data_IF_230141413285
#
_entry.id   IF_230141413285
#
_cell.length_a   1.000
_cell.length_b   1.000
_cell.length_c   1.000
_cell.angle_alpha   90.00
_cell.angle_beta   90.00
_cell.angle_gamma   90.00
#
_symmetry.space_group_name_H-M   'P 1'
#
loop_
_entity.id
_entity.type
_entity.pdbx_description
1 polymer ?
#
# COMPACT_ATOMS: atom_id res chain seq x y z
N UNK A 1 54.47 88.41 -42.65
CA UNK A 1 55.58 88.08 -43.04
C UNK A 1 55.23 85.89 -43.06
N UNK A 2 55.22 85.82 -44.09
CA UNK A 2 55.86 84.51 -44.56
C UNK A 2 56.36 83.03 -44.05
N UNK A 3 55.13 81.92 -44.05
CA UNK A 3 55.48 81.49 -45.62
C UNK A 3 54.59 79.93 -45.85
N UNK A 4 53.66 79.55 -46.87
CA UNK A 4 53.85 78.34 -47.20
C UNK A 4 54.49 77.55 -46.83
N UNK A 5 53.68 76.32 -46.63
CA UNK A 5 53.95 75.02 -47.45
C UNK A 5 53.33 73.84 -47.13
N UNK A 6 52.44 73.35 -48.66
CA UNK A 6 51.25 72.39 -49.38
C UNK A 6 52.29 71.46 -48.76
N UNK A 7 51.69 70.83 -48.27
CA UNK A 7 51.19 68.89 -48.65
C UNK A 7 50.17 67.97 -48.80
N UNK A 8 49.88 67.37 -49.50
CA UNK A 8 49.29 66.33 -50.48
C UNK A 8 48.29 65.77 -50.00
N UNK A 9 46.91 65.44 -50.46
CA UNK A 9 46.16 64.77 -50.12
C UNK A 9 46.76 63.34 -50.84
N UNK A 10 46.65 62.39 -50.00
CA UNK A 10 46.74 60.70 -50.61
C UNK A 10 45.26 60.14 -50.18
N UNK A 11 45.02 60.09 -51.34
CA UNK A 11 43.64 59.34 -50.81
C UNK A 11 43.46 58.17 -50.37
N UNK A 12 42.54 57.73 -49.16
CA UNK A 12 42.39 56.39 -48.55
C UNK A 12 41.00 56.06 -49.18
N UNK A 13 40.81 55.12 -49.70
CA UNK A 13 40.10 54.21 -50.46
C UNK A 13 39.40 53.58 -48.80
N UNK A 14 38.40 54.11 -48.49
CA UNK A 14 37.49 52.83 -47.65
C UNK A 14 37.10 51.85 -48.38
N UNK A 15 37.37 50.68 -48.21
CA UNK A 15 37.39 49.20 -48.59
C UNK A 15 35.80 48.44 -47.93
N UNK A 16 34.34 49.44 -48.38
CA UNK A 16 33.13 48.98 -47.89
C UNK A 16 33.07 47.42 -47.71
N UNK A 17 33.37 46.46 -47.01
CA UNK A 17 32.62 45.25 -46.88
C UNK A 17 31.31 44.95 -47.09
N UNK A 18 31.34 44.26 -48.49
CA UNK A 18 29.87 43.88 -49.29
C UNK A 18 29.42 43.00 -47.83
N UNK A 19 27.89 43.54 -47.60
CA UNK A 19 26.95 43.28 -46.81
C UNK A 19 26.55 41.74 -47.54
N UNK A 20 26.60 40.44 -47.42
CA UNK A 20 26.12 39.56 -47.84
C UNK A 20 24.66 39.45 -47.23
N UNK A 21 23.96 39.63 -48.78
CA UNK A 21 22.35 39.53 -48.04
C UNK A 21 21.66 38.42 -47.76
N UNK A 22 21.12 38.38 -46.51
CA UNK A 22 20.55 37.40 -46.11
C UNK A 22 19.82 36.43 -46.93
N UNK A 23 19.64 35.35 -46.83
CA UNK A 23 18.66 34.74 -47.94
C UNK A 23 17.27 35.33 -47.52
N UNK A 24 16.77 35.89 -48.94
CA UNK A 24 15.14 35.61 -48.48
C UNK A 24 14.39 34.85 -48.50
N UNK A 25 13.64 34.79 -47.03
CA UNK A 25 12.29 33.48 -46.77
C UNK A 25 11.67 33.76 -47.62
N UNK A 26 11.51 32.88 -48.75
CA UNK A 26 10.46 32.59 -49.65
C UNK A 26 9.04 32.91 -48.79
N UNK A 27 8.78 33.87 -49.11
CA UNK A 27 6.76 33.70 -48.63
C UNK A 27 5.91 33.21 -49.40
N UNK A 28 6.07 31.78 -48.86
CA UNK A 28 4.84 30.49 -49.02
C UNK A 28 3.65 31.41 -49.20
N UNK A 29 2.60 31.33 -50.66
CA UNK A 29 1.14 31.76 -50.55
C UNK A 29 0.06 31.12 -49.85
N UNK A 30 -1.00 32.12 -49.47
CA UNK A 30 -1.97 31.54 -49.00
C UNK A 30 -1.97 30.46 -48.72
N UNK A 31 -2.59 30.26 -50.27
CA UNK A 31 -2.72 28.53 -50.21
C UNK A 31 -1.59 27.69 -50.40
N UNK A 32 -0.80 27.64 -50.43
CA UNK A 32 0.36 26.44 -50.01
C UNK A 32 0.45 26.57 -48.48
N UNK A 33 0.52 27.71 -47.67
CA UNK A 33 0.57 27.72 -46.14
C UNK A 33 -0.80 27.05 -45.48
N UNK A 34 -1.89 26.80 -46.41
CA UNK A 34 -3.10 26.18 -45.56
C UNK A 34 -2.88 24.83 -46.16
N UNK A 35 -2.06 24.35 -47.17
CA UNK A 35 -2.30 22.99 -47.37
C UNK A 35 -0.77 22.58 -45.94
N UNK A 36 -0.16 22.76 -45.95
CA UNK A 36 0.99 22.63 -45.46
C UNK A 36 0.06 22.39 -43.51
N UNK A 37 -0.56 23.87 -43.45
CA UNK A 37 -1.35 23.48 -42.47
C UNK A 37 -2.42 21.95 -42.36
N UNK A 38 -2.95 22.33 -42.71
CA UNK A 38 -3.83 20.62 -43.24
C UNK A 38 -3.29 19.56 -43.20
N UNK A 39 -1.74 19.29 -43.97
CA UNK A 39 -1.29 18.08 -43.93
C UNK A 39 -0.41 17.37 -42.97
N UNK A 40 -0.24 18.95 -41.86
CA UNK A 40 0.43 18.83 -40.49
C UNK A 40 -0.68 17.52 -39.53
N UNK A 41 -2.42 18.43 -39.82
CA UNK A 41 -3.31 18.59 -39.05
C UNK A 41 -3.50 16.43 -39.58
N UNK A 42 -3.54 16.30 -40.48
CA UNK A 42 -3.94 15.09 -41.48
C UNK A 42 -2.44 13.97 -40.32
N UNK A 43 -1.32 14.53 -40.66
CA UNK A 43 -0.01 13.55 -39.85
C UNK A 43 -0.15 13.79 -38.52
N UNK A 44 -0.60 14.32 -37.98
CA UNK A 44 -0.96 14.47 -36.09
C UNK A 44 -2.56 13.69 -35.76
N UNK A 45 -3.37 13.86 -36.37
CA UNK A 45 -4.51 12.68 -36.40
C UNK A 45 -3.81 11.22 -36.85
N UNK A 46 -3.07 10.92 -37.54
CA UNK A 46 -2.96 9.96 -38.04
C UNK A 46 -1.62 9.15 -36.52
N UNK A 47 -0.97 10.13 -36.58
CA UNK A 47 0.51 9.46 -35.43
C UNK A 47 -0.63 9.34 -33.76
N UNK A 48 -1.80 10.07 -34.12
CA UNK A 48 -2.75 10.00 -32.77
C UNK A 48 -3.52 8.66 -32.55
N UNK A 49 -4.10 8.46 -33.90
CA UNK A 49 -5.08 6.88 -34.37
C UNK A 49 -3.67 6.01 -33.97
N UNK A 50 -2.60 5.65 -34.47
CA UNK A 50 -1.44 5.00 -34.33
C UNK A 50 -1.39 5.17 -32.78
N UNK A 51 -1.17 5.77 -32.06
CA UNK A 51 -0.18 5.89 -31.10
C UNK A 51 -1.78 5.16 -29.39
N UNK A 52 -3.05 5.93 -30.11
CA UNK A 52 -4.12 5.03 -29.45
C UNK A 52 -4.18 3.76 -29.91
N UNK A 53 -4.39 2.84 -31.12
CA UNK A 53 -3.94 1.64 -31.41
C UNK A 53 -3.05 0.72 -30.90
N UNK A 54 -1.97 1.49 -31.02
CA UNK A 54 -1.06 0.80 -30.06
C UNK A 54 -1.01 0.88 -28.73
N UNK A 55 -1.47 1.44 -28.11
CA UNK A 55 -1.68 1.22 -26.33
C UNK A 55 -3.07 0.68 -26.13
N UNK A 56 -4.22 0.53 -26.78
CA UNK A 56 -5.59 -0.28 -26.80
C UNK A 56 -5.20 -1.58 -27.20
N UNK A 57 -4.62 -1.83 -28.43
CA UNK A 57 -4.70 -2.98 -28.86
C UNK A 57 -3.45 -4.06 -29.45
N UNK A 58 -2.35 -3.35 -28.53
CA UNK A 58 -0.81 -4.02 -28.68
C UNK A 58 -0.73 -5.14 -27.46
N UNK A 59 -0.40 -6.05 -28.14
CA UNK A 59 0.34 -7.39 -27.12
C UNK A 59 1.33 -7.18 -26.77
N UNK A 60 2.54 -6.14 -26.93
CA UNK A 60 3.63 -6.26 -26.39
C UNK A 60 3.63 -5.70 -24.83
N UNK A 61 4.41 -6.52 -24.38
CA UNK A 61 4.09 -7.17 -23.05
C UNK A 61 4.29 -5.66 -22.08
N UNK A 62 5.07 -4.83 -22.28
CA UNK A 62 5.43 -3.46 -21.63
C UNK A 62 3.86 -2.81 -21.74
N UNK A 63 3.72 -2.83 -22.93
CA UNK A 63 2.32 -2.09 -23.36
C UNK A 63 1.33 -2.47 -22.54
N UNK A 64 0.88 -4.04 -22.73
CA UNK A 64 -0.41 -4.70 -22.12
C UNK A 64 -0.69 -4.90 -20.49
N UNK A 65 0.50 -5.02 -20.11
CA UNK A 65 0.76 -4.47 -18.29
C UNK A 65 0.47 -3.63 -18.36
N UNK A 66 0.85 -2.33 -18.91
CA UNK A 66 -0.07 -1.29 -18.30
C UNK A 66 -1.39 -0.94 -18.17
N UNK A 67 -1.48 -1.19 -19.63
CA UNK A 67 -3.13 -1.03 -20.03
C UNK A 67 -3.99 -1.76 -18.79
N UNK A 68 -3.51 -3.33 -18.80
CA UNK A 68 -3.80 -3.77 -17.84
C UNK A 68 -4.55 -2.93 -16.10
N UNK A 69 -3.08 -2.57 -16.08
CA UNK A 69 -3.01 -2.08 -14.47
C UNK A 69 -4.06 -0.80 -14.85
N UNK A 70 -4.27 0.18 -15.96
CA UNK A 70 -4.78 1.33 -15.89
C UNK A 70 -6.51 0.61 -15.99
N UNK A 71 -6.77 -0.33 -16.91
CA UNK A 71 -8.07 -0.52 -16.89
C UNK A 71 -8.57 -1.32 -15.31
N UNK A 72 -7.69 -2.21 -14.62
CA UNK A 72 -8.23 -2.92 -13.20
C UNK A 72 -8.17 -1.67 -12.54
N UNK A 73 -7.24 -0.60 -12.39
CA UNK A 73 -7.28 0.95 -11.37
C UNK A 73 -8.79 1.42 -11.70
N UNK A 74 -9.18 1.75 -12.92
CA UNK A 74 -10.13 2.18 -13.13
C UNK A 74 -11.56 1.69 -12.78
N UNK A 75 -11.90 0.64 -12.94
CA UNK A 75 -12.90 -0.63 -12.91
C UNK A 75 -13.40 -0.81 -11.36
N UNK A 76 -11.92 -0.84 -10.77
CA UNK A 76 -12.31 -1.14 -9.06
C UNK A 76 -12.69 0.01 -8.32
N UNK A 77 -12.72 1.29 -8.62
CA UNK A 77 -13.28 2.44 -8.20
C UNK A 77 -14.78 2.60 -8.77
N UNK A 78 -15.55 2.70 -7.58
CA UNK A 78 -17.10 2.83 -7.63
C UNK A 78 -17.45 4.42 -8.46
N UNK A 79 -16.50 5.51 -8.70
CA UNK A 79 -16.42 6.69 -9.25
C UNK A 79 -15.73 6.74 -10.08
N UNK A 80 -14.91 6.18 -10.70
CA UNK A 80 -13.65 6.40 -11.71
C UNK A 80 -13.78 5.49 -12.87
N UNK A 81 -15.05 4.94 -12.98
CA UNK A 81 -14.91 3.36 -14.09
C UNK A 81 -14.88 3.93 -15.18
N UNK A 82 -15.47 5.46 -15.55
CA UNK A 82 -15.92 6.13 -16.77
C UNK A 82 -14.20 6.52 -17.61
N UNK A 83 -12.91 6.38 -16.67
CA UNK A 83 -11.82 6.73 -17.25
C UNK A 83 -11.50 5.51 -17.95
N UNK A 84 -11.44 4.48 -18.24
CA UNK A 84 -11.42 3.10 -18.82
C UNK A 84 -12.37 3.00 -19.81
N UNK A 85 -14.17 3.11 -19.21
CA UNK A 85 -14.80 2.86 -20.31
C UNK A 85 -15.34 3.66 -21.57
N UNK A 86 -14.41 5.37 -21.43
CA UNK A 86 -14.86 6.38 -22.55
C UNK A 86 -13.83 6.17 -23.60
N UNK A 87 -12.59 5.61 -23.32
CA UNK A 87 -11.44 5.86 -24.22
C UNK A 87 -10.99 3.86 -24.63
N UNK A 88 -11.31 3.11 -23.71
CA UNK A 88 -10.93 2.09 -24.10
C UNK A 88 -12.61 0.92 -24.71
N UNK A 89 -12.06 -0.08 -25.49
CA UNK A 89 -13.60 -0.77 -25.78
C UNK A 89 -14.04 -1.96 -25.16
N UNK A 90 -14.71 -2.20 -24.66
CA UNK A 90 -15.45 -3.16 -23.57
C UNK A 90 -15.01 -4.30 -23.84
N UNK A 91 -14.62 -4.71 -24.94
CA UNK A 91 -14.14 -5.99 -25.22
C UNK A 91 -12.42 -5.84 -24.21
N UNK A 92 -11.54 -4.87 -24.60
CA UNK A 92 -10.38 -4.94 -23.92
C UNK A 92 -10.64 -4.87 -22.31
N UNK A 93 -11.57 -4.01 -22.17
CA UNK A 93 -11.84 -4.40 -20.54
C UNK A 93 -12.76 -5.63 -20.02
N UNK A 94 -13.42 -6.11 -20.98
CA UNK A 94 -14.08 -7.63 -20.53
C UNK A 94 -12.53 -8.65 -20.69
N UNK A 95 -11.76 -8.39 -21.12
CA UNK A 95 -10.63 -9.43 -21.37
C UNK A 95 -9.76 -8.93 -19.94
N UNK A 96 -9.70 -7.77 -19.41
CA UNK A 96 -8.90 -7.54 -18.48
C UNK A 96 -9.67 -8.11 -16.93
N UNK A 97 -10.75 -7.97 -16.83
CA UNK A 97 -11.50 -8.09 -15.79
C UNK A 97 -11.48 -9.99 -15.69
N UNK A 98 -11.86 -10.70 -17.26
CA UNK A 98 -11.59 -11.98 -17.28
C UNK A 98 -10.83 -12.58 -16.54
N UNK A 99 -8.88 -12.21 -17.25
CA UNK A 99 -7.66 -12.52 -16.49
C UNK A 99 -7.99 -12.63 -15.39
N UNK A 100 -8.42 -11.37 -14.80
CA UNK A 100 -8.70 -10.78 -12.76
C UNK A 100 -9.37 -12.00 -12.42
N UNK A 101 -10.38 -12.40 -12.71
CA UNK A 101 -11.26 -13.45 -12.37
C UNK A 101 -10.59 -15.29 -12.49
N UNK A 102 -10.05 -14.99 -13.51
CA UNK A 102 -9.05 -16.49 -13.35
C UNK A 102 -8.20 -16.56 -12.73
N UNK A 103 -7.58 -15.76 -12.45
CA UNK A 103 -6.25 -15.32 -11.36
C UNK A 103 -6.94 -15.72 -9.57
N UNK A 104 -8.28 -14.62 -9.62
CA UNK A 104 -8.31 -14.79 -8.34
C UNK A 104 -9.08 -16.33 -7.84
N UNK A 105 -9.51 -17.11 -8.92
CA UNK A 105 -10.16 -18.18 -8.64
C UNK A 105 -9.24 -19.21 -8.36
N UNK A 106 -8.08 -19.11 -8.71
CA UNK A 106 -6.93 -19.76 -8.82
C UNK A 106 -6.33 -19.71 -6.82
N UNK A 107 -6.53 -18.52 -6.50
CA UNK A 107 -6.84 -18.66 -4.98
C UNK A 107 -7.61 -19.03 -4.35
N UNK A 108 -8.77 -19.57 -4.50
CA UNK A 108 -9.92 -20.00 -4.18
C UNK A 108 -9.33 -21.44 -3.76
N UNK A 109 -8.45 -22.13 -4.17
CA UNK A 109 -7.83 -23.57 -3.88
C UNK A 109 -7.14 -23.41 -2.51
N UNK A 110 -6.62 -22.37 -1.97
CA UNK A 110 -5.38 -22.36 -0.98
C UNK A 110 -6.41 -22.27 0.38
N UNK A 111 -6.35 -22.96 1.43
CA UNK A 111 -7.01 -23.15 2.75
C UNK A 111 -5.66 -23.07 3.72
N UNK A 112 -5.78 -22.76 4.85
CA UNK A 112 -4.72 -23.07 5.43
C UNK A 112 -4.47 -24.44 6.76
N UNK A 113 -3.79 -24.88 6.77
CA UNK A 113 -3.60 -26.45 7.76
C UNK A 113 -3.22 -26.18 8.97
N UNK A 114 -1.95 -24.88 8.76
CA UNK A 114 -0.69 -25.00 9.85
C UNK A 114 -0.14 -26.56 9.95
N UNK A 115 -0.30 -27.67 9.08
CA UNK A 115 0.91 -28.62 9.35
C UNK A 115 0.52 -28.94 10.46
N UNK A 116 0.51 -30.51 10.78
CA UNK A 116 1.53 -31.42 12.27
C UNK A 116 1.92 -30.61 13.14
N UNK A 117 3.43 -30.06 12.30
CA UNK A 117 4.21 -29.56 13.04
C UNK A 117 4.38 -27.93 13.46
N UNK A 118 3.35 -27.70 13.34
CA UNK A 118 3.04 -25.78 13.78
C UNK A 118 2.38 -26.05 14.90
N UNK A 119 3.35 -26.18 16.19
CA UNK A 119 4.19 -25.28 17.03
C UNK A 119 3.94 -23.90 16.59
N UNK A 120 3.84 -22.86 17.73
CA UNK A 120 4.31 -21.91 17.29
C UNK A 120 6.08 -21.94 17.35
N UNK A 121 6.87 -22.05 16.63
CA UNK A 121 7.71 -21.70 16.89
C UNK A 121 8.50 -20.46 17.33
N UNK A 122 9.04 -20.91 18.97
CA UNK A 122 9.83 -19.63 19.25
C UNK A 122 10.88 -19.61 18.16
N UNK A 123 11.22 -17.71 18.26
CA UNK A 123 12.29 -17.42 17.30
C UNK A 123 13.22 -18.03 17.39
N UNK A 124 13.63 -18.76 15.98
CA UNK A 124 15.14 -19.24 16.45
C UNK A 124 16.09 -18.50 15.91
N UNK A 125 16.67 -18.22 17.06
CA UNK A 125 18.15 -17.90 16.48
C UNK A 125 18.81 -17.05 14.96
N UNK A 126 18.81 -16.40 14.59
CA UNK A 126 19.31 -15.96 13.61
C UNK A 126 19.98 -14.34 14.13
N UNK A 127 20.59 -14.84 15.06
CA UNK A 127 21.86 -13.21 15.30
C UNK A 127 22.59 -12.84 14.63
N UNK A 128 22.26 -12.45 13.14
CA UNK A 128 23.34 -12.60 12.37
C UNK A 128 24.01 -10.65 12.97
N UNK A 129 24.68 -11.02 13.62
CA UNK A 129 25.74 -10.37 14.44
C UNK A 129 26.49 -10.57 15.95
N UNK A 130 27.79 -9.77 16.04
CA UNK A 130 28.09 -10.44 17.04
C UNK A 130 27.67 -10.45 18.55
N UNK A 131 27.51 -11.71 19.07
CA UNK A 131 26.82 -11.99 20.28
C UNK A 131 26.83 -10.54 21.08
N UNK A 132 25.86 -9.88 21.56
CA UNK A 132 25.50 -9.30 22.92
C UNK A 132 25.72 -9.79 23.62
N UNK A 133 26.54 -9.97 23.96
CA UNK A 133 27.23 -10.85 25.29
C UNK A 133 27.25 -9.83 26.85
N UNK A 134 26.24 -10.60 27.59
CA UNK A 134 25.90 -10.32 28.70
C UNK A 134 24.72 -9.68 29.12
N UNK A 135 23.69 -9.28 28.66
CA UNK A 135 22.75 -8.44 29.01
C UNK A 135 21.49 -9.43 28.57
N UNK A 136 20.69 -10.61 29.36
CA UNK A 136 19.95 -11.53 28.92
C UNK A 136 18.75 -10.54 28.40
N UNK A 137 17.82 -9.32 29.01
CA UNK A 137 16.90 -8.30 28.72
C UNK A 137 17.19 -8.13 27.20
N UNK A 138 18.57 -7.76 26.84
CA UNK A 138 18.67 -7.34 25.37
C UNK A 138 18.43 -8.22 24.38
N UNK A 139 18.85 -9.68 24.74
CA UNK A 139 18.70 -10.87 23.84
C UNK A 139 17.19 -10.99 23.71
N UNK A 140 16.46 -11.20 25.01
CA UNK A 140 15.17 -11.53 24.87
C UNK A 140 14.19 -10.28 24.15
N UNK A 141 14.96 -9.02 24.34
CA UNK A 141 14.44 -8.43 23.21
C UNK A 141 14.34 -8.60 21.80
N UNK A 142 15.80 -8.07 21.08
CA UNK A 142 16.36 -8.46 19.85
C UNK A 142 15.94 -9.90 19.13
N UNK A 143 15.60 -10.96 20.01
CA UNK A 143 14.51 -12.28 19.74
C UNK A 143 13.33 -11.62 19.86
N UNK A 144 12.51 -11.50 20.60
CA UNK A 144 11.18 -11.02 20.21
C UNK A 144 11.08 -9.68 18.89
N UNK A 145 11.49 -9.10 18.92
CA UNK A 145 11.99 -7.92 17.87
C UNK A 145 13.04 -8.43 17.00
N UNK A 146 12.90 -9.66 15.93
CA UNK A 146 13.88 -10.04 15.48
C UNK A 146 14.08 -9.09 14.28
N UNK A 147 12.82 -8.32 13.66
CA UNK A 147 12.64 -7.18 12.72
C UNK A 147 14.03 -6.08 12.93
N UNK A 148 14.03 -5.87 13.73
CA UNK A 148 15.05 -4.54 14.41
C UNK A 148 16.48 -5.05 13.93
N UNK A 149 16.95 -3.93 13.32
CA UNK A 149 18.63 -4.27 12.97
C UNK A 149 19.17 -3.14 14.61
N UNK A 150 19.39 -4.17 15.20
CA UNK A 150 20.01 -4.25 16.49
C UNK A 150 21.41 -3.05 16.81
N UNK A 151 22.15 -3.24 15.39
CA UNK A 151 23.19 -2.23 15.44
C UNK A 151 22.49 -0.81 15.61
N UNK A 152 21.42 -0.29 14.75
CA UNK A 152 20.96 0.37 14.66
C UNK A 152 20.59 1.45 15.92
N UNK A 153 19.66 0.73 16.49
CA UNK A 153 19.09 0.67 17.98
C UNK A 153 19.88 0.67 19.45
N UNK A 154 21.07 0.01 19.43
CA UNK A 154 22.20 -0.04 20.08
C UNK A 154 23.17 1.20 19.98
N UNK A 155 23.15 1.47 18.75
CA UNK A 155 24.01 2.90 19.06
C UNK A 155 23.43 4.06 19.20
N UNK A 156 22.06 3.93 19.15
CA UNK A 156 20.66 5.20 19.22
C UNK A 156 20.99 5.02 21.22
N UNK A 157 20.75 3.68 22.11
CA UNK A 157 21.09 3.32 23.10
C UNK A 157 21.81 3.96 24.08
N UNK A 158 23.03 3.56 23.53
CA UNK A 158 24.43 3.90 23.81
C UNK A 158 23.97 5.73 24.41
N UNK A 159 23.69 6.14 23.40
CA UNK A 159 23.49 8.08 23.58
C UNK A 159 22.47 8.04 24.37
N UNK A 160 21.91 7.35 24.54
CA UNK A 160 20.42 7.42 25.78
C UNK A 160 20.22 6.36 26.36
N UNK A 161 21.36 6.40 27.52
CA UNK A 161 20.78 5.02 28.58
C UNK A 161 19.68 5.08 29.06
N UNK A 162 19.26 6.31 29.71
CA UNK A 162 18.14 6.78 30.36
C UNK A 162 16.64 5.90 29.88
N UNK A 163 16.60 5.55 28.56
CA UNK A 163 15.26 4.73 27.92
C UNK A 163 15.90 3.17 28.15
N UNK A 164 16.24 2.80 28.78
CA UNK A 164 16.77 1.46 29.90
C UNK A 164 16.40 1.22 30.90
N UNK A 165 16.50 3.01 31.93
CA UNK A 165 16.16 2.42 33.10
C UNK A 165 15.61 1.32 33.59
N UNK A 166 14.28 1.13 33.19
CA UNK A 166 13.51 0.13 33.48
C UNK A 166 13.35 -0.96 32.34
N UNK A 167 14.31 -1.41 31.95
CA UNK A 167 14.73 -2.56 30.74
C UNK A 167 13.95 -2.40 29.47
N UNK A 168 14.77 -3.26 28.99
CA UNK A 168 13.80 -3.44 27.37
C UNK A 168 12.66 -3.11 27.28
N UNK A 169 11.75 -4.45 28.38
CA UNK A 169 10.00 -4.12 28.02
C UNK A 169 9.73 -3.12 28.26
N UNK A 170 10.38 -1.82 28.86
CA UNK A 170 10.07 -0.57 28.84
C UNK A 170 10.10 0.67 28.10
N UNK A 171 10.83 -0.17 27.05
CA UNK A 171 11.73 0.48 25.95
C UNK A 171 10.07 1.01 24.92
N UNK A 172 10.30 2.71 24.70
CA UNK A 172 9.22 3.17 24.15
C UNK A 172 10.27 4.37 23.66
N UNK A 173 10.30 4.09 22.10
CA UNK A 173 10.76 4.97 21.05
C UNK A 173 9.60 5.58 19.90
N UNK A 174 9.60 6.81 19.61
CA UNK A 174 9.02 6.96 18.73
C UNK A 174 9.64 8.18 17.53
N UNK A 175 9.68 7.89 16.40
CA UNK A 175 10.86 8.38 14.87
C UNK A 175 10.05 8.85 14.11
N UNK A 176 8.67 9.29 14.09
CA UNK A 176 7.77 9.47 12.50
C UNK A 176 8.44 10.79 11.68
N UNK A 177 9.24 11.32 11.81
CA UNK A 177 10.23 12.09 11.20
C UNK A 177 11.27 11.65 10.76
N UNK A 178 11.70 10.21 11.07
CA UNK A 178 13.15 9.28 10.47
C UNK A 178 14.45 10.09 11.21
N UNK A 179 14.46 10.46 12.37
CA UNK A 179 15.60 11.22 12.62
C UNK A 179 16.88 10.47 13.27
N UNK A 180 16.45 9.77 14.16
CA UNK A 180 17.13 8.60 14.36
C UNK A 180 17.53 7.75 13.87
N UNK A 181 17.40 8.01 12.69
CA UNK A 181 18.08 6.58 11.82
C UNK A 181 17.62 5.06 12.15
N UNK A 182 16.58 4.82 13.04
CA UNK A 182 16.37 3.30 13.50
C UNK A 182 15.74 2.58 12.14
N UNK A 183 16.41 1.37 11.91
CA UNK A 183 16.06 0.68 10.77
C UNK A 183 15.53 -1.03 10.90
N UNK A 184 14.62 -1.59 10.36
CA UNK A 184 14.97 -3.36 10.44
C UNK A 184 16.22 -3.64 9.83
N UNK A 185 16.43 -4.95 10.07
CA UNK A 185 17.63 -6.01 9.03
C UNK A 185 16.99 -5.43 7.43
N UNK A 186 15.91 -5.25 7.19
CA UNK A 186 15.40 -5.32 5.97
C UNK A 186 15.31 -3.90 5.05
N UNK A 187 16.57 -2.86 6.29
CA UNK A 187 16.14 -1.29 5.80
C UNK A 187 15.45 -0.36 5.81
N UNK A 188 14.43 -0.72 5.95
CA UNK A 188 12.74 -0.13 6.27
C UNK A 188 12.93 0.70 7.56
N UNK A 189 12.56 2.37 7.65
CA UNK A 189 12.87 3.11 8.84
C UNK A 189 11.48 2.04 9.49
N UNK A 190 12.39 2.60 11.25
CA UNK A 190 11.55 2.46 12.17
C UNK A 190 10.68 3.66 12.66
N UNK A 191 9.58 3.45 12.86
CA UNK A 191 8.72 4.54 13.59
C UNK A 191 8.05 4.53 14.89
N UNK A 192 8.22 3.52 15.57
CA UNK A 192 7.98 3.13 17.13
C UNK A 192 8.52 2.47 17.41
N UNK A 193 9.07 1.50 18.33
CA UNK A 193 9.10 0.79 19.29
C UNK A 193 8.45 0.91 20.65
N UNK A 194 7.45 -0.15 20.93
CA UNK A 194 6.30 0.67 22.22
C UNK A 194 6.31 -1.11 22.56
N UNK A 195 7.68 -1.39 23.12
CA UNK A 195 7.66 -2.87 24.35
C UNK A 195 6.28 -2.63 25.07
N UNK A 196 6.07 -1.88 25.92
CA UNK A 196 5.30 -2.08 26.76
C UNK A 196 3.80 -2.61 26.44
N UNK A 197 3.69 -2.41 24.81
CA UNK A 197 2.24 -2.66 24.12
C UNK A 197 2.83 -3.89 22.61
N UNK A 198 3.50 -4.10 23.47
CA UNK A 198 3.65 -5.77 22.22
C UNK A 198 4.16 -5.05 20.79
N UNK A 199 4.25 -3.50 20.20
CA UNK A 199 4.32 -3.00 19.19
C UNK A 199 5.26 -2.68 18.37
N UNK A 200 5.58 -2.67 17.49
CA UNK A 200 6.85 -2.53 16.45
C UNK A 200 5.77 -1.68 15.21
N UNK A 201 6.13 0.00 14.78
CA UNK A 201 5.73 0.13 13.57
C UNK A 201 6.77 0.67 12.67
N UNK A 202 6.34 0.27 11.72
CA UNK A 202 7.27 0.47 10.31
C UNK A 202 7.17 1.44 8.86
N UNK A 203 7.62 2.22 8.49
CA UNK A 203 7.09 2.44 7.31
C UNK A 203 7.92 1.53 6.07
N UNK A 204 7.11 1.47 5.14
CA UNK A 204 7.42 0.81 4.19
C UNK A 204 6.90 1.53 2.99
N UNK A 205 8.41 1.64 2.06
CA UNK A 205 7.99 2.95 1.36
C UNK A 205 8.52 1.89 -0.27
N UNK A 206 7.92 2.26 -1.42
CA UNK A 206 8.21 1.91 -2.74
C UNK A 206 8.06 2.94 -3.95
N UNK A 207 8.38 2.67 -5.12
CA UNK A 207 8.40 4.01 -6.37
C UNK A 207 7.48 4.15 -6.43
N UNK A 208 6.15 4.18 -5.86
CA UNK A 208 4.33 4.81 -5.69
C UNK A 208 3.90 4.85 -4.97
N UNK A 209 4.66 3.84 -3.98
CA UNK A 209 3.58 3.87 -2.55
C UNK A 209 4.39 4.15 -1.59
N UNK A 210 3.88 4.65 -0.78
CA UNK A 210 4.28 4.94 1.00
C UNK A 210 3.12 3.93 1.94
N UNK A 211 3.58 2.95 2.44
CA UNK A 211 2.67 2.46 3.61
C UNK A 211 3.07 2.51 4.95
N UNK A 212 2.79 1.79 6.17
CA UNK A 212 2.92 1.06 7.73
C UNK A 212 2.98 0.54 8.13
N UNK A 213 3.70 -0.50 8.33
CA UNK A 213 3.52 -1.80 8.95
C UNK A 213 3.59 -1.93 10.59
N UNK A 214 2.69 -2.55 11.19
CA UNK A 214 2.38 -2.51 12.21
C UNK A 214 2.65 -4.45 12.96
N UNK A 215 3.36 -4.15 13.75
CA UNK A 215 3.45 -5.72 14.00
C UNK A 215 3.09 -5.67 15.59
N UNK A 216 1.81 -6.46 15.83
CA UNK A 216 1.29 -6.54 17.21
C UNK A 216 2.05 -8.25 17.50
N UNK A 217 3.18 -7.99 18.77
CA UNK A 217 3.94 -9.20 18.81
C UNK A 217 3.08 -10.15 19.99
N UNK A 218 1.84 -10.07 20.21
CA UNK A 218 1.19 -10.13 21.11
C UNK A 218 -0.14 -10.05 20.91
N UNK A 219 -0.76 -11.74 19.78
CA UNK A 219 -2.01 -11.78 19.33
C UNK A 219 -3.24 -11.92 20.10
N UNK A 220 -2.41 -12.05 21.22
CA UNK A 220 -4.31 -12.40 22.32
C UNK A 220 -4.69 -10.85 22.36
N UNK A 221 -3.96 -9.81 22.17
CA UNK A 221 -3.79 -7.98 22.26
C UNK A 221 -5.22 -7.84 20.65
N UNK A 222 -5.06 -8.63 20.02
CA UNK A 222 -5.21 -8.28 18.65
C UNK A 222 -7.36 -8.53 18.88
N UNK A 223 -8.46 -7.51 18.03
CA UNK A 223 -8.98 -7.73 18.17
C UNK A 223 -9.79 -7.08 17.67
N UNK A 224 -11.43 -7.63 17.20
CA UNK A 224 -11.91 -6.95 15.97
C UNK A 224 -13.25 -6.41 16.25
N UNK A 225 -13.06 -5.12 16.70
CA UNK A 225 -14.57 -4.18 16.95
C UNK A 225 -15.51 -4.15 15.91
N UNK A 226 -16.88 -4.25 16.02
CA UNK A 226 -17.60 -3.74 15.38
C UNK A 226 -18.53 -2.36 15.81
N UNK A 227 -18.72 -1.93 14.61
CA UNK A 227 -19.59 -0.47 14.95
C UNK A 227 -20.77 -0.88 15.53
N UNK A 228 -21.51 0.62 16.55
CA UNK A 228 -22.26 0.61 17.99
C UNK A 228 -23.43 0.15 17.01
N UNK A 229 -23.61 0.66 15.99
CA UNK A 229 -25.06 0.64 15.04
C UNK A 229 -24.88 -0.25 13.90
N UNK A 230 -23.85 -1.07 14.14
CA UNK A 230 -24.11 -1.98 12.65
C UNK A 230 -25.08 -2.69 12.21
N UNK A 231 -25.58 -2.82 11.46
CA UNK A 231 -26.74 -2.57 10.59
C UNK A 231 -27.32 -0.89 9.88
N UNK A 232 -26.92 0.03 10.39
CA UNK A 232 -28.02 0.98 10.04
C UNK A 232 -26.47 1.84 10.00
N UNK A 233 -25.51 1.93 10.60
CA UNK A 233 -24.19 2.77 10.48
C UNK A 233 -22.65 2.61 11.29
N UNK A 234 -21.73 2.92 10.60
CA UNK A 234 -20.34 2.52 10.93
C UNK A 234 -20.27 3.63 11.35
N UNK A 235 -18.95 3.42 12.26
CA UNK A 235 -18.01 4.37 13.19
C UNK A 235 -16.46 4.72 12.44
N UNK A 236 -15.59 5.96 12.89
CA UNK A 236 -14.50 5.95 12.32
C UNK A 236 -13.78 4.82 13.11
N UNK A 237 -12.50 5.29 12.69
CA UNK A 237 -11.16 4.35 13.19
C UNK A 237 -10.57 4.82 14.20
N UNK A 238 -10.78 6.38 14.89
CA UNK A 238 -10.91 7.18 15.68
C UNK A 238 -11.42 7.10 16.71
N UNK A 239 -13.32 6.60 16.27
CA UNK A 239 -14.24 6.10 17.69
C UNK A 239 -13.91 4.35 17.84
N UNK A 240 -14.09 3.65 17.06
CA UNK A 240 -13.44 2.43 17.51
C UNK A 240 -11.97 2.65 18.41
N UNK A 241 -11.38 3.15 17.96
CA UNK A 241 -9.80 3.12 19.17
C UNK A 241 -10.19 3.45 20.51
N UNK A 242 -11.11 5.02 20.48
CA UNK A 242 -11.31 5.69 21.93
C UNK A 242 -12.50 5.01 22.75
N UNK A 243 -13.26 3.93 22.09
CA UNK A 243 -14.28 3.72 22.31
C UNK A 243 -14.06 1.96 23.30
N UNK A 244 -12.68 1.65 22.07
CA UNK A 244 -12.04 -0.21 23.26
C UNK A 244 -10.85 0.19 23.76
N UNK A 245 -10.20 1.10 24.09
CA UNK A 245 -9.05 1.71 24.53
C UNK A 245 -7.94 1.10 24.19
N UNK A 246 -7.59 1.49 22.43
CA UNK A 246 -6.98 1.00 21.58
C UNK A 246 -5.48 1.71 21.34
N UNK A 247 -4.64 1.10 21.27
CA UNK A 247 -3.17 1.06 21.04
C UNK A 247 -3.34 1.66 19.45
N UNK A 248 -3.55 0.96 18.62
CA UNK A 248 -3.67 0.93 17.42
C UNK A 248 -4.76 0.31 16.89
N UNK A 249 -4.98 1.07 15.57
CA UNK A 249 -6.30 0.14 14.83
C UNK A 249 -6.36 0.56 13.37
N UNK A 250 -6.72 -0.38 13.07
CA UNK A 250 -6.56 -0.56 10.76
C UNK A 250 -8.19 -0.73 11.07
N UNK A 251 -8.39 -0.14 9.38
CA UNK A 251 -10.09 -0.86 8.79
C UNK A 251 -9.87 -2.25 8.72
N UNK A 252 -10.89 -2.91 8.71
CA UNK A 252 -10.81 -4.64 8.70
C UNK A 252 -11.71 -4.65 7.16
N UNK A 253 -13.32 -4.78 7.55
CA UNK A 253 -14.24 -5.24 6.51
C UNK A 253 -14.56 -4.53 5.21
N UNK A 254 -15.10 -4.91 4.33
CA UNK A 254 -15.58 -4.30 3.43
C UNK A 254 -17.47 -4.41 3.67
N UNK A 255 -18.04 -3.19 3.24
CA UNK A 255 -19.11 -3.13 3.46
C UNK A 255 -20.13 -2.01 2.48
N UNK A 256 -21.41 -2.39 1.94
CA UNK A 256 -22.21 -2.08 1.00
C UNK A 256 -22.07 -0.63 0.51
N UNK A 257 -21.48 -0.12 -0.02
CA UNK A 257 -21.15 0.95 -0.93
C UNK A 257 -21.49 1.78 -1.99
N UNK A 258 -22.65 1.80 -2.36
CA UNK A 258 -23.26 1.62 -3.48
C UNK A 258 -23.19 3.45 -4.05
N UNK A 259 -22.21 3.69 -5.27
CA UNK A 259 -21.98 4.98 -5.49
C UNK A 259 -20.92 5.84 -5.24
N UNK A 260 -20.25 4.87 -3.86
CA UNK A 260 -19.18 5.52 -3.14
C UNK A 260 -19.63 6.61 -1.93
N UNK A 261 -21.16 6.25 -1.88
CA UNK A 261 -21.70 7.01 -1.02
C UNK A 261 -22.18 6.29 0.58
N UNK A 262 -21.75 4.82 0.71
CA UNK A 262 -22.02 3.80 2.14
C UNK A 262 -21.38 4.89 3.09
N UNK A 263 -22.17 4.49 4.19
CA UNK A 263 -22.03 4.71 5.61
C UNK A 263 -21.52 3.65 6.78
N UNK A 264 -21.37 2.72 6.17
CA UNK A 264 -20.19 1.92 6.65
C UNK A 264 -21.06 0.91 7.54
N UNK A 265 -22.41 0.88 7.73
CA UNK A 265 -23.31 0.76 8.32
C UNK A 265 -23.92 -0.87 7.99
N UNK A 266 -23.60 -1.20 6.91
CA UNK A 266 -23.92 -2.75 6.55
C UNK A 266 -22.40 -3.66 5.99
N UNK A 267 -22.28 -4.48 6.61
CA UNK A 267 -20.90 -5.06 6.46
C UNK A 267 -20.90 -5.98 4.52
N UNK A 268 -20.44 -6.68 3.87
CA UNK A 268 -20.32 -6.48 2.62
C UNK A 268 -19.26 -8.23 2.98
N UNK A 269 -19.91 -9.49 3.33
CA UNK A 269 -19.25 -10.71 3.68
C UNK A 269 -19.91 -11.02 5.26
N UNK A 270 -18.98 -11.76 5.49
CA UNK A 270 -19.50 -12.45 6.79
C UNK A 270 -18.55 -11.67 8.32
N UNK A 271 -18.79 -11.58 9.00
CA UNK A 271 -18.11 -10.69 9.63
C UNK A 271 -18.82 -11.50 11.41
N UNK A 272 -17.32 -12.05 12.12
CA UNK A 272 -17.65 -12.83 13.29
C UNK A 272 -17.08 -11.93 14.40
N UNK A 273 -17.46 -11.81 15.11
CA UNK A 273 -17.11 -11.05 16.59
C UNK A 273 -17.62 -11.73 17.68
N UNK A 274 -16.75 -12.31 18.92
CA UNK A 274 -16.74 -13.00 20.23
C UNK A 274 -18.10 -14.47 19.72
N UNK A 275 -17.44 -14.82 18.43
CA UNK A 275 -18.75 -16.34 18.09
C UNK A 275 -19.69 -16.41 17.63
N UNK A 276 -20.40 -14.49 17.19
CA UNK A 276 -21.82 -14.47 16.96
C UNK A 276 -21.33 -13.81 15.34
N UNK A 277 -21.83 -14.14 14.48
CA UNK A 277 -21.92 -14.06 12.88
C UNK A 277 -22.77 -12.53 13.22
N UNK A 278 -22.39 -12.08 11.91
CA UNK A 278 -23.02 -10.51 11.47
C UNK A 278 -22.99 -10.44 9.93
N UNK A 279 -24.08 -9.89 9.28
CA UNK A 279 -23.95 -9.63 7.42
C UNK A 279 -24.44 -11.18 6.66
N UNK A 280 -23.78 -11.32 6.07
CA UNK A 280 -23.90 -12.36 5.12
C UNK A 280 -22.59 -13.22 4.11
N UNK A 281 -22.57 -14.48 4.37
CA UNK A 281 -21.66 -15.05 3.53
C UNK A 281 -21.59 -14.90 2.03
N UNK A 282 -19.80 -14.48 1.50
CA UNK A 282 -20.27 -14.24 -0.05
C UNK A 282 -20.21 -16.09 -1.14
N UNK A 283 -20.48 -16.16 -1.17
CA UNK A 283 -20.29 -17.31 -2.32
C UNK A 283 -19.51 -17.23 -3.76
N UNK A 284 -18.99 -16.23 -3.61
CA UNK A 284 -17.81 -16.12 -4.59
C UNK A 284 -16.38 -16.68 -4.12
N UNK A 285 -16.24 -17.70 -5.29
CA UNK A 285 -14.91 -18.54 -5.04
C UNK A 285 -13.90 -17.83 -4.18
N UNK A 286 -13.58 -16.86 -4.90
CA UNK A 286 -12.19 -16.03 -4.35
C UNK A 286 -12.41 -15.25 -2.98
N UNK A 287 -13.62 -15.45 -2.26
CA UNK A 287 -13.77 -14.91 -0.92
C UNK A 287 -13.42 -15.68 0.08
N UNK A 288 -12.92 -15.26 1.00
CA UNK A 288 -12.02 -16.54 1.71
C UNK A 288 -12.76 -15.59 3.62
N UNK A 289 -12.48 -16.55 4.49
CA UNK A 289 -12.72 -16.28 5.99
C UNK A 289 -11.49 -16.29 6.41
N UNK A 290 -11.18 -14.68 6.93
CA UNK A 290 -10.14 -14.68 7.93
C UNK A 290 -10.23 -14.53 8.83
N UNK A 291 -10.04 -15.36 10.42
CA UNK A 291 -10.06 -15.20 11.77
C UNK A 291 -8.78 -15.85 12.37
N UNK A 292 -8.83 -15.60 13.88
CA UNK A 292 -8.21 -15.96 14.54
C UNK A 292 -8.63 -16.84 15.46
N UNK A 293 -8.48 -17.76 15.80
CA UNK A 293 -9.03 -18.74 16.78
C UNK A 293 -9.02 -18.54 18.06
N UNK A 294 -9.49 -19.61 19.03
CA UNK A 294 -8.82 -19.11 20.48
C UNK A 294 -7.70 -19.46 20.72
N UNK A 295 -6.70 -20.20 20.06
CA UNK A 295 -5.15 -20.69 20.03
C UNK A 295 -4.47 -19.65 19.76
N UNK A 296 -5.19 -17.99 19.48
CA UNK A 296 -4.43 -16.88 18.17
C UNK A 296 -3.87 -17.35 17.42
N UNK A 297 -4.38 -18.50 16.36
CA UNK A 297 -4.14 -19.06 15.30
C UNK A 297 -4.98 -17.80 14.39
N UNK A 298 -4.56 -17.67 13.03
CA UNK A 298 -4.37 -17.14 11.94
C UNK A 298 -5.25 -17.81 11.19
N UNK A 299 -6.33 -18.57 10.71
CA UNK A 299 -6.65 -19.32 9.27
C UNK A 299 -7.51 -18.46 8.09
N UNK A 300 -6.91 -18.61 6.91
CA UNK A 300 -7.33 -18.06 5.74
C UNK A 300 -8.02 -18.95 5.36
N UNK A 301 -9.12 -19.50 4.99
CA UNK A 301 -9.80 -20.34 4.68
C UNK A 301 -10.84 -20.44 3.73
N UNK A 302 -11.98 -21.34 3.34
CA UNK A 302 -13.43 -21.51 2.28
C UNK A 302 -14.33 -21.46 3.51
N UNK A 303 -15.26 -19.94 3.57
CA UNK A 303 -16.17 -20.22 4.68
C UNK A 303 -16.80 -21.65 4.97
N UNK A 304 -18.09 -22.36 3.99
CA UNK A 304 -18.21 -23.86 3.83
C UNK A 304 -17.56 -24.77 4.92
N UNK A 305 -16.59 -24.49 5.18
CA UNK A 305 -15.70 -25.64 6.24
C UNK A 305 -15.51 -25.11 7.65
N UNK A 306 -16.12 -24.19 7.97
CA UNK A 306 -15.81 -22.93 9.12
C UNK A 306 -16.92 -23.44 10.07
N UNK A 307 -16.38 -23.44 11.44
CA UNK A 307 -17.17 -23.34 12.48
C UNK A 307 -16.85 -21.77 13.25
N UNK A 308 -17.67 -20.93 12.67
CA UNK A 308 -17.45 -19.68 13.13
C UNK A 308 -17.19 -19.86 15.04
N UNK A 309 -17.69 -20.37 15.98
CA UNK A 309 -17.85 -20.58 17.02
C UNK A 309 -16.31 -20.95 17.20
N UNK A 310 -15.54 -21.24 16.79
CA UNK A 310 -13.77 -22.00 16.81
C UNK A 310 -13.07 -20.51 17.00
N UNK A 311 -13.40 -19.33 16.51
CA UNK A 311 -12.83 -18.39 16.18
C UNK A 311 -13.08 -16.86 17.64
N UNK A 312 -12.62 -16.30 17.89
CA UNK A 312 -12.37 -14.99 18.88
C UNK A 312 -13.16 -14.26 17.88
N UNK A 313 -12.56 -14.03 16.46
CA UNK A 313 -12.84 -12.85 15.74
C UNK A 313 -12.66 -13.39 14.25
N UNK A 314 -13.61 -12.88 12.85
CA UNK A 314 -13.26 -13.35 11.91
C UNK A 314 -13.96 -12.56 11.11
N UNK A 315 -13.53 -12.56 9.84
CA UNK A 315 -14.04 -11.92 8.24
C UNK A 315 -14.05 -12.29 7.29
N UNK A 316 -14.56 -11.70 6.39
CA UNK A 316 -14.95 -12.44 5.00
C UNK A 316 -14.08 -11.09 3.93
N UNK A 317 -13.28 -11.71 2.92
CA UNK A 317 -12.84 -10.59 1.94
C UNK A 317 -12.16 -11.50 1.07
N UNK A 318 -11.26 -10.69 0.21
CA UNK A 318 -10.45 -11.34 -0.90
C UNK A 318 -9.67 -10.28 -1.16
N UNK A 319 -8.17 -10.71 -2.40
CA UNK A 319 -7.72 -12.51 -1.81
C UNK A 319 -7.32 -12.62 -0.93
N UNK A 320 -6.98 -14.19 -0.62
CA UNK A 320 -6.25 -14.43 -0.26
C UNK A 320 -4.48 -14.09 -0.49
N UNK A 321 -3.31 -13.43 -0.27
CA UNK A 321 -2.30 -13.55 -0.12
C UNK A 321 -1.20 -14.45 -0.12
N UNK A 322 -1.34 -15.07 1.23
CA UNK A 322 -0.29 -15.83 1.72
C UNK A 322 -1.34 -16.98 2.19
N UNK A 323 -0.73 -18.39 2.24
CA UNK A 323 -1.63 -19.40 2.82
C UNK A 323 -0.48 -20.75 3.56
N UNK A 324 -0.24 -20.74 4.49
CA UNK A 324 1.05 -21.66 5.12
C UNK A 324 2.30 -21.26 4.47
N UNK A 325 2.87 -20.29 4.89
CA UNK A 325 3.86 -19.77 3.50
C UNK A 325 3.81 -19.50 2.07
N UNK A 326 3.02 -19.98 1.75
CA UNK A 326 2.69 -19.62 0.00
C UNK A 326 1.98 -18.69 -0.48
N UNK A 327 2.86 -18.48 -1.65
CA UNK A 327 2.35 -17.07 -1.96
C UNK A 327 1.12 -17.36 -2.93
N UNK A 328 -0.29 -16.77 -2.40
CA UNK A 328 -1.52 -17.17 -3.38
C UNK A 328 -1.69 -16.32 -4.44
N UNK A 329 -0.72 -15.69 -4.23
CA UNK A 329 -1.37 -14.16 -5.06
C UNK A 329 -0.16 -14.33 -6.13
N UNK A 330 0.05 -14.49 -7.65
CA UNK A 330 1.26 -13.95 -8.32
C UNK A 330 1.79 -12.92 -8.97
N UNK A 331 2.34 -12.54 -9.36
CA UNK A 331 2.58 -11.21 -10.29
C UNK A 331 2.10 -10.93 -11.17
N UNK A 332 1.07 -11.91 -12.02
CA UNK A 332 0.44 -11.79 -12.82
C UNK A 332 -1.38 -11.26 -12.26
N UNK A 333 -1.48 -11.10 -10.95
CA UNK A 333 -2.54 -11.00 -10.71
C UNK A 333 -2.29 -9.13 -9.62
N UNK A 334 -2.70 -8.29 -10.32
CA UNK A 334 -2.90 -6.92 -10.09
C UNK A 334 -4.08 -6.48 -9.38
N UNK A 335 -5.09 -6.35 -9.56
CA UNK A 335 -6.23 -5.78 -8.88
C UNK A 335 -6.13 -4.32 -8.74
N UNK A 336 -5.36 -3.39 -9.92
CA UNK A 336 -4.88 -2.02 -9.66
C UNK A 336 -4.21 -1.72 -8.74
N UNK A 337 -3.36 -0.43 -8.79
CA UNK A 337 -3.27 0.31 -8.33
C UNK A 337 -3.71 0.91 -7.24
N UNK A 338 -3.34 0.90 -5.64
CA UNK A 338 -4.71 1.73 -4.74
C UNK A 338 -4.10 1.69 -3.39
N UNK A 339 -4.88 2.22 -2.69
CA UNK A 339 -4.34 1.80 -1.14
C UNK A 339 -5.40 0.65 -0.81
N UNK A 340 -4.02 -0.02 0.14
CA UNK A 340 -4.48 -1.61 0.85
C UNK A 340 -4.45 -1.36 1.80
N UNK A 341 -5.42 -2.52 2.62
CA UNK A 341 -4.91 -2.85 3.78
C UNK A 341 -5.26 -4.35 4.33
N UNK A 342 -4.49 -4.92 4.45
CA UNK A 342 -3.45 -6.42 4.55
C UNK A 342 -3.74 -6.71 6.11
N UNK A 343 -3.85 -8.23 6.70
CA UNK A 343 -3.40 -8.65 8.01
C UNK A 343 -2.73 -9.98 7.20
N UNK A 344 -1.81 -10.53 8.09
CA UNK A 344 -1.19 -11.49 8.28
C UNK A 344 -0.78 -11.80 9.91
N UNK A 345 -0.06 -12.79 9.90
CA UNK A 345 0.50 -13.84 10.66
C UNK A 345 1.53 -14.27 10.14
N UNK A 346 2.81 -14.52 11.27
CA UNK A 346 4.33 -15.08 11.60
C UNK A 346 4.00 -16.55 11.93
N UNK A 347 5.00 -17.16 12.34
CA UNK A 347 4.66 -18.24 12.66
C UNK A 347 5.34 -18.67 14.37
N UNK A 348 5.77 -17.55 14.49
CA UNK A 348 5.95 -17.24 16.12
C UNK A 348 4.68 -16.55 16.95
N UNK A 349 3.16 -16.41 16.19
CA UNK A 349 2.18 -15.59 16.48
C UNK A 349 1.99 -13.77 16.39
N UNK A 350 3.01 -13.08 15.63
CA UNK A 350 2.74 -11.87 15.72
C UNK A 350 2.20 -11.31 14.56
N UNK A 351 1.18 -11.18 14.69
CA UNK A 351 0.52 -10.20 14.06
C UNK A 351 0.67 -9.35 13.04
N UNK A 352 0.71 -8.90 11.52
CA UNK A 352 0.89 -7.93 10.77
C UNK A 352 -0.21 -7.09 9.55
N UNK A 353 -0.11 -6.02 10.36
CA UNK A 353 -1.19 -4.64 9.97
C UNK A 353 -0.41 -4.07 8.92
N UNK A 354 -0.74 -4.45 7.70
CA UNK A 354 -0.24 -3.16 6.60
C UNK A 354 -1.34 -2.60 5.87
N UNK A 355 -1.00 -1.00 6.28
CA UNK A 355 -1.90 -0.07 5.37
C UNK A 355 -0.90 1.13 3.89
N UNK A 356 -1.16 0.62 3.09
CA UNK A 356 -0.95 1.56 1.90
C UNK A 356 -1.75 2.48 1.75
N UNK A 357 -0.83 3.97 1.31
CA UNK A 357 -1.45 5.25 1.56
C UNK A 357 -2.00 5.33 -0.35
N UNK A 358 -2.83 5.98 -1.04
CA UNK A 358 -2.95 6.04 -2.05
C UNK A 358 -3.69 6.81 -2.91
N UNK A 359 -3.77 6.61 -4.04
CA UNK A 359 -4.64 8.29 -4.56
C UNK A 359 -4.39 9.07 -4.65
N UNK A 360 -2.87 9.91 -4.54
CA UNK A 360 -2.54 10.86 -3.88
C UNK A 360 -1.81 11.21 -4.86
N UNK A 361 -1.41 11.55 -5.69
CA UNK A 361 -0.68 12.15 -6.98
C UNK A 361 0.61 12.91 -6.62
N UNK A 362 2.01 12.43 -6.70
CA UNK A 362 3.15 13.40 -6.04
C UNK A 362 3.21 12.73 -4.39
N UNK A 363 2.64 11.95 -4.11
CA UNK A 363 2.60 11.56 -2.99
C UNK A 363 2.58 9.86 -2.56
N UNK A 364 1.54 9.11 -2.84
CA UNK A 364 1.28 7.78 -2.86
C UNK A 364 0.38 7.54 -3.80
N UNK A 365 0.50 6.42 -4.88
CA UNK A 365 -0.69 6.07 -5.97
C UNK A 365 -1.34 5.09 -5.36
N UNK A 366 -0.63 3.94 -4.53
CA UNK A 366 -1.03 2.65 -3.77
C UNK A 366 -0.01 1.85 -4.46
N UNK A 367 -0.38 0.57 -4.20
CA UNK A 367 0.25 -0.55 -4.58
C UNK A 367 -0.91 -1.91 -5.13
N UNK A 368 -0.44 -2.97 -5.59
CA UNK A 368 -1.13 -3.91 -6.43
C UNK A 368 -1.61 -5.01 -4.56
N UNK A 369 -2.06 -5.91 -4.95
CA UNK A 369 -2.15 -7.13 -4.10
C UNK A 369 -0.78 -7.62 -3.80
N UNK A 370 -0.18 -7.94 -5.31
CA UNK A 370 1.09 -9.03 -5.10
C UNK A 370 2.05 -8.16 -4.50
N UNK A 371 1.95 -6.53 -4.36
CA UNK A 371 3.06 -5.47 -3.73
C UNK A 371 2.96 -5.89 -2.43
N UNK A 372 1.99 -5.93 -1.54
CA UNK A 372 1.24 -6.12 -0.56
C UNK A 372 2.06 -7.91 -0.30
N UNK A 373 1.76 -8.71 -0.49
CA UNK A 373 2.09 -10.23 -0.45
C UNK A 373 3.65 -9.88 -0.05
N UNK A 374 4.86 -8.94 -1.14
CA UNK A 374 6.07 -9.35 -0.70
C UNK A 374 6.35 -8.60 0.20
N UNK A 375 5.76 -8.03 0.64
CA UNK A 375 6.44 -6.70 1.85
C UNK A 375 5.73 -7.46 2.96
N UNK A 376 4.60 -8.13 2.87
CA UNK A 376 4.38 -9.65 4.00
C UNK A 376 5.30 -10.23 4.45
N UNK A 377 6.11 -10.89 3.34
CA UNK A 377 6.54 -12.22 3.46
C UNK A 377 7.85 -11.44 3.53
N UNK A 378 8.58 -10.33 2.94
CA UNK A 378 9.63 -10.35 3.55
C UNK A 378 9.71 -10.14 5.33
N UNK A 379 8.75 -9.81 6.08
CA UNK A 379 8.36 -9.90 7.15
C UNK A 379 7.56 -11.29 7.69
N UNK A 380 8.54 -12.22 6.94
CA UNK A 380 7.86 -13.90 7.08
C UNK A 380 6.83 -13.90 7.56
N UNK A 381 5.72 -13.47 6.92
CA UNK A 381 4.35 -13.42 6.96
C UNK A 381 3.98 -15.24 6.52
N UNK A 382 2.82 -16.20 7.40
CA UNK A 382 3.05 -17.41 7.14
C UNK A 382 1.85 -17.82 6.15
N UNK A 383 0.89 -16.59 7.00
CA UNK A 383 -0.65 -16.08 6.50
C UNK A 383 -0.94 -15.05 6.42
N UNK A 384 -1.49 -14.67 5.26
CA UNK A 384 -2.05 -13.25 4.63
C UNK A 384 -3.01 -13.33 3.54
N UNK A 385 -4.10 -11.96 4.04
CA UNK A 385 -5.10 -11.96 3.68
C UNK A 385 -5.20 -10.15 3.10
N UNK A 386 -5.55 -9.75 2.39
CA UNK A 386 -6.04 -8.56 1.94
C UNK A 386 -7.64 -8.57 2.52
N UNK A 387 -7.39 -6.94 2.70
CA UNK A 387 -8.93 -6.35 3.11
C UNK A 387 -9.03 -5.51 2.58
N UNK A 388 -10.62 -4.88 3.45
CA UNK A 388 -10.86 -3.42 2.69
C UNK A 388 -9.80 -2.32 2.40
N UNK A 389 -9.58 -1.62 1.09
CA UNK A 389 -8.69 -0.92 0.64
C UNK A 389 -9.21 0.67 -0.10
N UNK A 390 -8.69 1.24 -0.88
CA UNK A 390 -8.97 2.94 -1.27
C UNK A 390 -9.10 3.80 -0.26
N UNK A 391 -10.48 3.93 -0.24
CA UNK A 391 -10.57 5.45 0.63
C UNK A 391 -11.27 5.02 2.04
N UNK A 392 -11.07 3.48 2.54
CA UNK A 392 -11.29 3.17 3.75
C UNK A 392 -9.55 2.49 4.35
N UNK A 393 -8.71 2.57 3.66
CA UNK A 393 -7.18 2.23 4.35
C UNK A 393 -6.69 3.61 5.30
N UNK A 394 -6.84 3.00 6.39
CA UNK A 394 -6.46 4.21 7.87
C UNK A 394 -5.54 2.92 8.49
N UNK A 395 -4.72 3.85 9.02
CA UNK A 395 -4.14 3.35 10.66
C UNK A 395 -4.32 4.71 11.31
N UNK A 396 -4.73 4.40 12.45
CA UNK A 396 -4.62 5.16 14.07
C UNK A 396 -3.77 4.39 14.76
N UNK A 397 -2.94 5.48 15.18
CA UNK A 397 -2.49 5.35 16.60
C UNK A 397 -1.52 5.92 17.50
N UNK A 398 -1.53 5.94 18.61
CA UNK A 398 -1.90 6.43 20.07
C UNK A 398 -2.49 7.96 20.05
N UNK A 399 -3.94 8.16 19.82
CA UNK A 399 -4.41 9.31 19.74
C UNK A 399 -4.30 10.03 18.54
N UNK A 400 -3.52 9.57 17.26
CA UNK A 400 -3.49 10.26 15.67
C UNK A 400 -3.77 9.31 15.02
N UNK A 401 -4.23 9.80 13.61
CA UNK A 401 -3.88 9.06 12.25
C UNK A 401 -2.86 8.97 12.08
N UNK A 402 -1.87 7.87 11.80
CA UNK A 402 -0.85 7.84 10.97
C UNK A 402 -0.43 7.83 9.67
N UNK A 403 -1.32 7.47 9.09
CA UNK A 403 -1.46 7.32 7.37
C UNK A 403 -2.48 8.29 6.64
N UNK A 404 -2.35 8.74 5.45
CA UNK A 404 -2.78 9.57 4.92
C UNK A 404 -4.17 8.67 4.00
N UNK A 405 -5.59 8.72 4.39
CA UNK A 405 -6.66 8.08 3.89
C UNK A 405 -7.14 9.12 2.71
N UNK A 406 -7.52 8.56 1.30
CA UNK A 406 -7.76 8.98 0.15
C UNK A 406 -9.60 9.26 0.48
N UNK A 407 -9.88 9.13 1.51
CA UNK A 407 -11.22 9.71 1.98
C UNK A 407 -11.54 11.22 1.58
N UNK A 408 -12.87 11.52 1.10
CA UNK A 408 -12.93 12.66 0.83
C UNK A 408 -12.52 14.16 2.40
N UNK A 409 -12.52 13.21 3.60
CA UNK A 409 -12.50 13.92 4.64
C UNK A 409 -10.69 13.88 5.30
N UNK A 410 -10.43 13.26 4.89
CA UNK A 410 -9.25 12.43 4.80
C UNK A 410 -8.97 11.97 6.50
N UNK A 411 -10.36 11.84 6.66
CA UNK A 411 -10.06 10.83 8.10
C UNK A 411 -10.75 9.38 7.74
N UNK A 412 -10.74 9.02 6.75
CA UNK A 412 -11.12 7.54 6.47
C UNK A 412 -12.48 7.45 6.38
N UNK A 413 -13.20 6.67 6.11
CA UNK A 413 -14.83 6.17 5.98
C UNK A 413 -15.31 6.03 7.66
N UNK A 414 -16.51 6.03 7.40
CA UNK A 414 -17.66 5.34 8.43
C UNK A 414 -16.96 4.25 7.55
N UNK A 415 -16.92 2.63 9.03
CA UNK A 415 -16.63 1.48 8.57
C UNK A 415 -17.54 0.37 9.38
N UNK A 416 -17.78 -0.73 9.21
CA UNK A 416 -18.27 -1.62 10.03
C UNK A 416 -17.72 -2.25 11.11
N UNK A 417 -16.77 -2.15 11.15
CA UNK A 417 -15.20 -2.90 11.75
C UNK A 417 -14.25 -2.00 11.95
N UNK A 418 -13.47 -2.52 12.48
CA UNK A 418 -11.98 -2.38 12.88
C UNK A 418 -11.29 -3.26 13.71
N UNK A 419 -10.56 -3.81 13.02
CA UNK A 419 -8.76 -4.65 13.97
C UNK A 419 -7.90 -3.72 14.65
N UNK A 420 -7.86 -3.88 15.94
CA UNK A 420 -7.88 -3.25 17.44
C UNK A 420 -6.63 -3.72 17.51
N UNK A 421 -5.25 -3.29 18.28
CA UNK A 421 -4.49 -4.02 19.20
C UNK A 421 -4.68 -2.90 20.74
N UNK A 422 -5.12 -3.82 21.83
CA UNK A 422 -5.21 -2.80 23.08
C UNK A 422 -4.46 -2.60 23.57
N UNK A 423 -4.47 -1.68 24.27
CA UNK A 423 -3.50 -1.03 25.44
C UNK A 423 -3.13 -2.53 26.72
N UNK A 424 -2.29 -2.69 27.31
CA UNK A 424 -2.25 -3.44 28.32
C UNK A 424 -2.34 -2.04 29.46
N UNK A 425 -3.02 -2.65 30.15
CA UNK A 425 -3.26 -1.73 31.44
C UNK A 425 -2.38 -2.08 32.26
N UNK A 426 -1.70 -1.11 32.87
CA UNK A 426 -0.69 -0.38 33.72
C UNK A 426 -0.54 -1.14 34.91
#
# INVERSE_FOLDING_TARGET
MASRKKKRNEGYQEIIPEISEKPKKKKFSRKKRRLRRIRRAIVTVVVLAVLYMTAVFSNIPFIAKWRTIYILTAMTTNSHQWLATMFIPRSVIDQAIQAQEDALNHSADFNTTWGDDSEITEPGLLLQGEAITDDTGAQEFYEKYWEIDSDTVHEYLEENPDLLTDGYESLHIEDFDQKLGLKTVEGDPILVINAPNNLLIIETDGNNYKGKLAIAKEPSQVELAKAKQLGTHGDKIVTFCQDNDAILGINASGFIDPKGVGNGGKVNGSLVVDGVEYGEHKMAPAWKFVGLDKKNKLYVVNYKNTDVSDYRWGLEFYPALIVDGVEAVNEGYCMGIQPRTTLGQEKDGSLLMLVIDGRQPGYSLGCSVATCTKIMLRYKAYQGMNLDGGSSAVMYYDGRQITKSSSVSGKGRYMPDALLVNRIAD
#
